data_IF_036410958098
#
_entry.id   IF_036410958098
#
_cell.length_a   1.000
_cell.length_b   1.000
_cell.length_c   1.000
_cell.angle_alpha   90.00
_cell.angle_beta   90.00
_cell.angle_gamma   90.00
#
_symmetry.space_group_name_H-M   'P 1'
#
loop_
_entity.id
_entity.type
_entity.pdbx_description
1 polymer ?
#
# COMPACT_ATOMS: atom_id res chain seq x y z
N UNK A 1 -15.22 6.05 0.79
CA UNK A 1 -13.66 6.83 0.81
C UNK A 1 -13.70 8.05 -0.19
N UNK A 2 -14.59 9.24 0.34
CA UNK A 2 -14.57 10.53 -0.41
C UNK A 2 -13.34 11.21 0.16
N UNK A 3 -12.36 11.27 -1.36
CA UNK A 3 -11.53 11.97 -1.03
C UNK A 3 -10.50 12.49 0.25
N UNK A 4 -9.75 11.58 0.83
CA UNK A 4 -8.23 11.82 1.26
C UNK A 4 -7.55 12.76 0.59
N UNK A 5 -7.39 13.95 0.83
CA UNK A 5 -6.37 15.21 0.51
C UNK A 5 -4.92 14.57 0.09
N UNK A 6 -4.34 13.58 0.71
CA UNK A 6 -3.44 13.30 0.22
C UNK A 6 -3.09 11.74 -0.48
N UNK A 7 -4.86 11.01 -0.76
CA UNK A 7 -4.54 10.21 -1.70
C UNK A 7 -5.06 10.25 -3.11
N UNK A 8 -4.22 10.44 -4.04
CA UNK A 8 -4.28 10.39 -5.39
C UNK A 8 -5.76 8.87 -5.35
N UNK A 9 -6.80 9.12 -5.54
CA UNK A 9 -7.21 7.86 -6.09
C UNK A 9 -8.06 7.72 -7.79
N UNK A 10 -7.87 8.56 -8.40
CA UNK A 10 -7.78 8.88 -9.63
C UNK A 10 -9.45 8.54 -10.43
N UNK A 11 -9.68 7.64 -11.04
CA UNK A 11 -11.06 7.17 -11.61
C UNK A 11 -11.14 5.86 -10.71
N UNK A 12 -12.15 6.35 -9.92
CA UNK A 12 -12.76 5.18 -8.99
C UNK A 12 -12.66 3.56 -9.24
N UNK A 13 -12.88 3.17 -10.31
CA UNK A 13 -13.02 1.94 -11.17
C UNK A 13 -11.51 1.57 -11.04
N UNK A 14 -10.21 2.74 -10.98
CA UNK A 14 -8.81 2.43 -11.41
C UNK A 14 -8.55 2.19 -9.63
N UNK A 15 -8.98 3.14 -8.85
CA UNK A 15 -9.39 2.60 -7.17
C UNK A 15 -9.84 1.57 -6.65
N UNK A 16 -10.42 1.21 -7.06
CA UNK A 16 -10.75 -0.09 -6.82
C UNK A 16 -10.08 -1.55 -7.10
N UNK A 17 -9.92 -1.31 -8.77
CA UNK A 17 -9.01 -2.04 -9.05
C UNK A 17 -7.52 -2.11 -7.89
N UNK A 18 -7.02 -1.39 -7.88
CA UNK A 18 -5.41 -0.81 -7.09
C UNK A 18 -5.69 -1.79 -5.35
N UNK A 19 -7.29 -1.43 -5.13
CA UNK A 19 -7.10 -1.60 -3.31
C UNK A 19 -7.47 -3.42 -3.48
N UNK A 20 -7.89 -3.90 -4.55
CA UNK A 20 -8.35 -5.26 -5.24
C UNK A 20 -6.96 -5.87 -5.27
N UNK A 21 -6.06 -5.26 -5.74
CA UNK A 21 -4.84 -5.87 -6.23
C UNK A 21 -3.87 -5.93 -4.72
N UNK A 22 -3.81 -4.86 -3.78
CA UNK A 22 -3.16 -4.57 -2.73
C UNK A 22 -3.86 -6.00 -1.67
N UNK A 23 -5.45 -5.88 -2.10
CA UNK A 23 -6.30 -7.19 -1.20
C UNK A 23 -5.42 -8.31 -1.34
N UNK A 24 -5.54 -8.54 -2.55
CA UNK A 24 -5.25 -10.53 -3.03
C UNK A 24 -3.14 -10.32 -3.00
N UNK A 25 -2.38 -9.43 -2.73
CA UNK A 25 -0.96 -9.74 -2.21
C UNK A 25 -1.23 -9.93 -1.03
N UNK A 26 -2.25 -9.05 0.11
CA UNK A 26 -2.25 -9.05 1.87
C UNK A 26 -2.94 -10.86 2.00
N UNK A 27 -3.87 -11.43 1.08
CA UNK A 27 -4.17 -11.91 1.76
C UNK A 27 -3.52 -13.41 1.27
N UNK A 28 -2.66 -13.86 -0.03
CA UNK A 28 -1.75 -14.70 -0.43
C UNK A 28 -0.51 -14.32 -0.15
N UNK A 29 0.03 -13.58 0.80
CA UNK A 29 1.42 -12.75 0.88
C UNK A 29 2.32 -13.43 -0.22
N UNK A 30 1.64 -13.50 -1.79
CA UNK A 30 2.83 -13.76 -2.38
C UNK A 30 3.58 -12.63 -3.06
N UNK A 31 4.51 -12.83 -3.59
CA UNK A 31 5.87 -12.00 -3.98
C UNK A 31 4.83 -10.56 -4.64
N UNK A 32 4.99 -9.29 -4.87
CA UNK A 32 4.96 -8.42 -6.06
C UNK A 32 4.56 -8.43 -6.89
N UNK A 33 5.58 -9.05 -7.61
CA UNK A 33 6.04 -9.49 -9.24
C UNK A 33 5.19 -10.59 -9.36
N UNK A 34 4.27 -11.28 -8.42
CA UNK A 34 3.61 -12.58 -8.91
C UNK A 34 2.09 -11.72 -9.09
N UNK A 35 1.73 -10.39 -9.34
CA UNK A 35 0.33 -10.09 -9.42
C UNK A 35 -0.55 -10.36 -10.52
N UNK A 36 -1.04 -10.80 -10.44
CA UNK A 36 -1.75 -11.01 -12.11
C UNK A 36 -2.30 -9.90 -12.74
N UNK A 37 -2.24 -10.33 -14.19
CA UNK A 37 -2.22 -8.95 -14.46
C UNK A 37 -3.35 -8.24 -14.94
N UNK A 38 -4.62 -8.93 -14.52
CA UNK A 38 -5.94 -8.35 -14.62
C UNK A 38 -5.92 -7.57 -13.39
N UNK A 39 -5.31 -7.23 -12.41
CA UNK A 39 -5.14 -6.24 -11.29
C UNK A 39 -3.95 -4.88 -11.86
N UNK A 40 -3.78 -4.99 -12.72
CA UNK A 40 -2.89 -3.91 -13.50
C UNK A 40 -1.14 -4.48 -13.46
N UNK A 41 -0.20 -3.30 -13.58
CA UNK A 41 1.04 -3.48 -13.71
C UNK A 41 1.47 -3.66 -12.04
N UNK A 42 1.99 -4.46 -11.67
CA UNK A 42 2.86 -4.56 -10.48
C UNK A 42 3.63 -3.43 -9.76
N UNK A 43 4.26 -3.32 -10.50
CA UNK A 43 5.50 -1.74 -10.59
C UNK A 43 4.30 -0.20 -10.06
N UNK A 44 3.66 -0.78 -11.03
CA UNK A 44 2.74 0.83 -10.84
C UNK A 44 1.73 0.29 -8.96
N UNK A 45 1.54 -0.53 -8.83
CA UNK A 45 1.09 -0.91 -7.70
C UNK A 45 1.63 -0.95 -6.54
N UNK A 46 2.49 -1.90 -6.51
CA UNK A 46 4.01 -1.49 -5.59
C UNK A 46 4.00 0.07 -5.20
N UNK A 47 4.05 0.92 -6.25
CA UNK A 47 4.87 2.17 -6.01
C UNK A 47 3.42 2.95 -5.14
N UNK A 48 2.52 2.99 -5.74
CA UNK A 48 1.42 3.76 -5.38
C UNK A 48 0.59 3.02 -3.80
N UNK A 49 1.12 1.97 -3.27
CA UNK A 49 1.10 1.25 -1.84
C UNK A 49 1.76 1.99 -1.23
N UNK A 50 3.53 2.24 -2.11
CA UNK A 50 4.62 2.84 -1.06
C UNK A 50 3.67 3.78 -0.94
N UNK A 51 3.69 5.03 -1.96
CA UNK A 51 2.77 6.86 -1.59
C UNK A 51 2.06 6.59 -0.72
N UNK A 52 0.76 5.67 -0.70
CA UNK A 52 -0.32 5.25 -0.12
C UNK A 52 0.19 5.50 1.55
N UNK A 53 1.65 4.46 1.99
CA UNK A 53 1.86 4.38 2.90
C UNK A 53 2.56 6.08 3.56
N UNK A 54 3.37 6.22 3.27
CA UNK A 54 4.49 7.80 3.28
C UNK A 54 3.14 9.03 3.47
N UNK A 55 2.01 8.95 2.66
CA UNK A 55 1.26 9.79 2.67
C UNK A 55 -0.14 9.45 4.12
N UNK A 56 0.24 8.42 4.70
CA UNK A 56 -0.65 7.77 5.97
C UNK A 56 -1.69 7.48 5.24
N UNK A 57 -2.26 7.50 4.18
CA UNK A 57 -3.65 7.05 3.67
C UNK A 57 -4.21 5.58 4.16
N UNK A 58 -3.46 4.45 4.47
CA UNK A 58 -3.54 3.06 5.17
C UNK A 58 -4.02 3.35 6.41
N UNK A 59 -2.94 4.00 7.02
CA UNK A 59 -3.44 4.37 8.68
C UNK A 59 -5.16 4.87 9.06
N UNK A 60 -4.87 6.25 8.01
CA UNK A 60 -6.79 6.74 8.27
C UNK A 60 -7.26 6.00 7.78
N UNK A 61 -7.17 5.36 6.71
CA UNK A 61 -8.38 4.38 5.86
C UNK A 61 -8.56 3.29 7.69
N UNK A 62 -7.61 2.77 8.12
CA UNK A 62 -7.85 1.55 8.93
C UNK A 62 -8.13 2.24 10.47
N UNK A 63 -8.52 3.68 10.81
CA UNK A 63 -8.74 4.36 11.47
C UNK A 63 -10.07 4.82 11.33
N UNK A 64 -10.81 4.90 10.07
CA UNK A 64 -12.04 5.38 10.00
C UNK A 64 -12.87 3.88 9.95
N UNK A 65 -12.14 2.74 9.52
CA UNK A 65 -12.85 1.37 9.67
C UNK A 65 -13.19 0.60 11.12
N UNK A 66 -11.87 1.05 11.84
CA UNK A 66 -11.96 0.53 13.15
C UNK A 66 -13.16 1.75 14.20
N UNK A 67 -13.61 2.40 13.31
CA UNK A 67 -14.86 3.09 14.13
C UNK A 67 -16.04 2.76 13.87
N UNK A 68 -15.96 1.74 12.68
CA UNK A 68 -16.97 1.20 12.38
C UNK A 68 -17.82 0.20 12.89
N UNK A 69 -19.09 0.17 14.01
CA UNK A 69 -19.13 -1.53 14.42
C UNK A 69 -19.12 -3.00 13.67
N UNK A 70 -19.74 -2.23 11.97
CA UNK A 70 -20.25 -3.45 11.18
C UNK A 70 -18.97 -3.99 10.24
N UNK A 71 -17.65 -3.26 10.31
CA UNK A 71 -16.75 -3.68 9.87
C UNK A 71 -15.50 -3.91 10.99
N UNK A 72 -15.46 -3.57 12.03
CA UNK A 72 -14.90 -4.05 13.15
C UNK A 72 -14.68 -5.20 13.23
N UNK A 73 -15.90 -6.27 12.91
CA UNK A 73 -16.20 -7.86 12.78
C UNK A 73 -15.08 -8.36 11.44
N UNK A 74 -15.27 -7.58 10.35
CA UNK A 74 -14.51 -8.19 9.14
C UNK A 74 -13.41 -7.60 8.77
N UNK A 75 -12.12 -6.77 9.78
CA UNK A 75 -11.30 -6.74 9.92
C UNK A 75 -10.46 -8.13 9.95
N UNK A 76 -9.66 -8.79 8.40
CA UNK A 76 -8.88 -9.62 8.89
C UNK A 76 -8.27 -10.35 9.88
N UNK A 77 -8.41 -10.89 10.71
CA UNK A 77 -7.50 -11.69 11.58
C UNK A 77 -6.01 -11.53 11.23
N UNK A 78 -5.32 -10.81 11.99
CA UNK A 78 -3.89 -10.39 11.58
C UNK A 78 -2.84 -11.97 11.45
N UNK A 79 -3.05 -12.43 10.30
CA UNK A 79 -2.56 -13.35 10.30
C UNK A 79 -1.00 -12.35 9.43
N UNK A 80 -0.03 -12.60 10.51
CA UNK A 80 1.42 -12.25 10.38
C UNK A 80 2.03 -12.12 8.85
N UNK A 81 2.01 -11.76 7.86
CA UNK A 81 2.78 -12.32 6.66
C UNK A 81 4.33 -11.93 7.09
N UNK A 82 4.98 -13.02 7.21
CA UNK A 82 6.31 -13.15 7.65
C UNK A 82 6.69 -12.08 6.42
N UNK A 83 7.20 -10.83 6.28
CA UNK A 83 8.40 -10.17 5.37
C UNK A 83 9.17 -11.13 5.36
N UNK A 84 9.76 -11.47 4.23
CA UNK A 84 11.40 -12.08 3.25
C UNK A 84 12.03 -10.66 4.07
N UNK A 85 13.27 -11.08 4.66
CA UNK A 85 14.33 -10.63 5.05
C UNK A 85 14.62 -9.50 4.22
N UNK A 86 14.60 -9.51 2.88
CA UNK A 86 15.21 -8.55 1.72
C UNK A 86 13.80 -7.21 2.15
N UNK A 87 12.86 -6.96 2.92
CA UNK A 87 12.24 -6.15 2.61
C UNK A 87 12.11 -5.10 3.75
N UNK A 88 13.68 -5.04 4.14
CA UNK A 88 13.81 -4.08 4.77
C UNK A 88 14.29 -2.75 4.12
N UNK A 89 14.52 -3.19 2.91
CA UNK A 89 15.59 -1.97 2.18
C UNK A 89 16.69 -1.99 1.77
N UNK A 90 17.27 -1.44 1.27
CA UNK A 90 18.64 -0.17 1.22
C UNK A 90 18.64 1.07 2.13
N UNK A 91 19.31 1.30 3.25
CA UNK A 91 19.28 2.38 3.30
C UNK A 91 19.84 3.66 2.48
N UNK A 92 18.66 4.75 2.25
CA UNK A 92 19.11 5.94 1.28
C UNK A 92 20.37 6.40 1.61
N UNK A 93 21.38 6.35 0.92
CA UNK A 93 22.82 7.09 1.20
C UNK A 93 22.55 8.46 0.85
N UNK A 94 22.40 9.65 1.89
CA UNK A 94 21.97 10.36 1.68
C UNK A 94 23.11 11.48 0.65
N UNK A 95 22.21 12.44 0.09
CA UNK A 95 23.42 13.24 -0.72
C UNK A 95 24.35 14.15 -0.54
N UNK A 96 25.27 13.21 -0.99
CA UNK A 96 26.88 14.69 -0.13
C UNK A 96 26.54 15.58 -1.16
N UNK A 97 26.14 17.12 -0.48
CA UNK A 97 26.81 18.22 -0.60
C UNK A 97 28.15 18.30 -1.02
N UNK A 98 28.40 18.28 -2.10
CA UNK A 98 29.76 19.00 -2.62
C UNK A 98 30.32 20.66 -2.60
N UNK A 99 30.49 20.63 -1.21
CA UNK A 99 30.78 22.18 -1.38
C UNK A 99 32.03 22.62 -2.14
N UNK A 100 32.39 23.30 -2.94
CA UNK A 100 34.09 23.22 -3.64
C UNK A 100 34.15 25.01 -3.39
N UNK A 101 35.28 25.14 -2.80
CA UNK A 101 35.29 26.77 -2.38
C UNK A 101 36.01 27.59 -3.80
#
# INVERSE_FOLDING_TARGET
MQGHPRAYAGREQECRRFVEAVHWILRTGAQWRALPDRYGKWNSVFKRFGRWDENGVWADMFKQFAQDPDMAAVMPDSTVVRAHMSAAGGSKKGALSKNSA
#
